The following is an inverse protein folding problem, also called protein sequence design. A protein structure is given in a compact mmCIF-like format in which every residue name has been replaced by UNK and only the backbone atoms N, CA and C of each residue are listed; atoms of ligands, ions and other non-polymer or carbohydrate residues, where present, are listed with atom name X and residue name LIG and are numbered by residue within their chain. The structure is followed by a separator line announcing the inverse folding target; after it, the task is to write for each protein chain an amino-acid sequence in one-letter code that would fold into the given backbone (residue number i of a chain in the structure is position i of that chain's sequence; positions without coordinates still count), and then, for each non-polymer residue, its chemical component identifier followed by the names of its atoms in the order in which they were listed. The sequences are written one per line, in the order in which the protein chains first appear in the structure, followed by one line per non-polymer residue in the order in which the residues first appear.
data_IF_114518333325
#
_entry.id   IF_114518333325
#
_cell.length_a   1.000
_cell.length_b   1.000
_cell.length_c   1.000
_cell.angle_alpha   90.00
_cell.angle_beta   90.00
_cell.angle_gamma   90.00
#
_symmetry.space_group_name_H-M   'P 1'
#
loop_
_entity.id
_entity.type
_entity.pdbx_description
1 polymer ?
#
# COMPACT_ATOMS: atom_id res chain seq x y z
N UNK A 1 -14.31 6.88 -10.13
CA UNK A 1 -14.83 6.10 -9.62
C UNK A 1 -15.24 5.67 -8.38
N UNK A 2 -14.60 6.01 -7.13
CA UNK A 2 -14.75 5.78 -5.78
C UNK A 2 -15.80 6.59 -5.51
N UNK A 3 -14.90 8.39 -5.86
CA UNK A 3 -15.52 9.25 -5.27
C UNK A 3 -17.02 9.28 -6.29
N UNK A 4 -17.25 9.06 -7.10
CA UNK A 4 -18.20 9.40 -8.27
C UNK A 4 -19.07 8.38 -7.63
N UNK A 5 -19.40 7.05 -6.65
CA UNK A 5 -20.00 6.08 -6.30
C UNK A 5 -20.40 6.75 -4.74
N UNK A 6 -19.57 7.64 -3.76
CA UNK A 6 -20.10 8.54 -2.79
C UNK A 6 -20.68 9.45 -3.05
N UNK A 7 -20.40 10.59 -4.25
CA UNK A 7 -21.19 11.20 -4.62
C UNK A 7 -22.55 10.89 -4.92
N UNK A 8 -22.72 9.77 -5.40
CA UNK A 8 -24.40 9.28 -6.25
C UNK A 8 -25.01 8.42 -4.75
N UNK A 9 -24.04 8.16 -3.76
CA UNK A 9 -24.65 7.75 -2.68
C UNK A 9 -25.24 8.61 -1.65
N UNK A 10 -24.13 9.72 -1.18
CA UNK A 10 -24.66 11.04 -0.96
C UNK A 10 -25.93 11.92 -1.57
N UNK A 11 -26.26 11.51 -3.28
CA UNK A 11 -27.37 12.06 -3.82
C UNK A 11 -28.83 11.42 -3.59
N UNK A 12 -29.01 10.30 -3.13
CA UNK A 12 -29.87 9.43 -3.07
C UNK A 12 -30.14 9.37 -2.11
N UNK A 13 -30.92 10.35 -1.24
CA UNK A 13 -31.54 11.14 0.25
C UNK A 13 -32.27 9.99 0.80
N UNK A 14 -31.89 8.60 0.93
CA UNK A 14 -32.21 7.04 1.49
C UNK A 14 -33.22 8.39 3.05
N UNK A 15 -33.85 8.30 2.91
CA UNK A 15 -35.29 8.55 4.18
C UNK A 15 -35.51 7.58 5.39
N UNK A 16 -35.40 6.52 4.86
CA UNK A 16 -35.31 5.48 6.19
C UNK A 16 -34.14 5.10 6.34
N UNK A 17 -34.11 5.07 7.87
CA UNK A 17 -32.88 4.81 8.57
C UNK A 17 -32.16 3.13 8.45
N UNK A 18 -33.12 2.59 8.45
CA UNK A 18 -32.51 1.26 8.57
C UNK A 18 -32.02 0.66 7.45
N UNK A 19 -33.00 1.37 5.83
CA UNK A 19 -32.41 1.09 4.86
C UNK A 19 -31.07 1.45 4.30
N UNK A 20 -30.96 3.25 4.88
CA UNK A 20 -30.03 3.62 4.85
C UNK A 20 -28.75 3.17 4.96
N UNK A 21 -28.65 2.03 6.36
CA UNK A 21 -27.53 1.64 7.28
C UNK A 21 -27.47 0.63 6.20
N UNK A 22 -28.54 -0.34 6.04
CA UNK A 22 -28.07 -1.37 5.18
C UNK A 22 -27.48 -1.31 4.21
N UNK A 23 -27.89 -0.20 3.22
CA UNK A 23 -27.50 0.24 1.53
C UNK A 23 -25.66 0.70 1.85
N UNK A 24 -26.11 1.34 3.00
CA UNK A 24 -24.48 2.25 3.45
C UNK A 24 -23.50 0.80 3.54
N UNK A 25 -23.46 -0.13 4.57
CA UNK A 25 -23.11 -1.58 3.97
C UNK A 25 -22.83 -2.02 2.99
N UNK A 26 -23.85 -2.37 1.71
CA UNK A 26 -23.75 -2.93 1.04
C UNK A 26 -22.79 -2.49 -0.09
N UNK A 27 -22.87 -0.28 0.19
CA UNK A 27 -22.07 0.54 -0.86
C UNK A 27 -20.46 -0.20 -0.45
N UNK A 28 -19.79 0.18 0.76
CA UNK A 28 -18.99 0.01 1.29
C UNK A 28 -18.43 -1.63 0.95
N UNK A 29 -18.75 -2.65 1.25
CA UNK A 29 -18.60 -3.92 0.77
C UNK A 29 -18.23 -4.00 -1.03
N UNK A 30 -19.24 -3.00 -1.68
CA UNK A 30 -18.98 -3.25 -3.14
C UNK A 30 -17.57 -1.90 -3.26
N UNK A 31 -17.27 -1.14 -2.65
CA UNK A 31 -16.23 -0.46 -2.34
C UNK A 31 -14.65 -0.91 -2.61
N UNK A 32 -15.05 -1.60 -1.40
CA UNK A 32 -13.58 -2.68 -0.81
C UNK A 32 -13.70 -3.73 -2.13
N UNK A 33 -14.60 -4.16 -2.26
CA UNK A 33 -14.03 -5.37 -3.81
C UNK A 33 -13.54 -4.58 -4.42
N UNK A 34 -13.91 -3.97 -5.02
CA UNK A 34 -13.60 -3.26 -6.42
C UNK A 34 -12.54 -2.54 -6.07
N UNK A 35 -11.81 -2.05 -5.03
CA UNK A 35 -10.26 -1.73 -4.94
C UNK A 35 -9.42 -2.58 -4.59
N UNK A 36 -9.95 -4.06 -3.79
CA UNK A 36 -8.92 -5.44 -3.71
C UNK A 36 -9.11 -5.60 -5.41
N UNK A 37 -10.30 -5.79 -5.83
CA UNK A 37 -10.27 -6.21 -7.38
C UNK A 37 -9.31 -5.72 -8.58
N UNK A 38 -8.49 -4.62 -8.59
CA UNK A 38 -8.04 -3.45 -8.70
C UNK A 38 -6.96 -3.76 -8.46
N UNK A 39 -6.41 -3.81 -6.79
CA UNK A 39 -4.89 -3.78 -6.63
C UNK A 39 -4.24 -5.27 -7.20
N UNK A 40 -5.24 -6.41 -7.11
CA UNK A 40 -5.11 -7.52 -7.42
C UNK A 40 -4.57 -7.83 -9.06
N UNK A 41 -5.38 -6.91 -9.27
CA UNK A 41 -5.32 -7.06 -11.34
C UNK A 41 -3.69 -6.49 -11.77
N UNK A 42 -3.41 -4.98 -10.66
CA UNK A 42 -2.03 -4.16 -10.68
C UNK A 42 -0.94 -4.77 -10.50
N UNK A 43 -1.03 -6.04 -9.53
CA UNK A 43 0.26 -6.79 -8.39
C UNK A 43 0.04 -7.90 -9.56
N UNK A 44 -0.94 -8.84 -10.01
CA UNK A 44 -0.54 -9.40 -11.27
C UNK A 44 0.05 -9.28 -12.85
N UNK A 45 -0.47 -8.20 -13.25
CA UNK A 45 0.65 -7.64 -14.04
C UNK A 45 1.84 -7.73 -13.67
N UNK A 46 2.10 -6.81 -12.60
CA UNK A 46 3.40 -6.67 -12.17
C UNK A 46 3.95 -7.86 -12.31
N UNK A 47 3.63 -8.76 -11.42
CA UNK A 47 3.89 -10.47 -12.13
C UNK A 47 3.94 -10.96 -13.15
N UNK A 48 3.31 -10.42 -13.96
CA UNK A 48 3.37 -10.91 -15.63
C UNK A 48 4.57 -10.18 -16.45
N UNK A 49 4.94 -8.96 -15.70
CA UNK A 49 6.17 -7.77 -16.33
C UNK A 49 7.54 -8.74 -15.69
N UNK A 50 7.53 -9.85 -15.03
CA UNK A 50 8.97 -10.35 -14.77
C UNK A 50 9.15 -9.69 -13.09
N UNK A 51 8.08 -9.03 -12.28
CA UNK A 51 8.30 -8.68 -11.17
C UNK A 51 8.06 -9.91 -10.18
N UNK A 52 8.28 -11.53 -10.42
CA UNK A 52 7.89 -12.54 -9.81
C UNK A 52 8.96 -12.94 -8.99
N UNK A 53 8.47 -13.96 -7.65
CA UNK A 53 9.95 -15.01 -7.23
C UNK A 53 10.65 -14.41 -7.28
N UNK A 54 12.31 -14.73 -6.88
CA UNK A 54 13.73 -14.72 -6.79
C UNK A 54 13.91 -13.52 -7.98
N UNK A 55 14.13 -12.25 -7.45
CA UNK A 55 13.91 -11.04 -8.35
C UNK A 55 15.90 -10.89 -8.87
N UNK A 56 16.30 -10.94 -10.12
CA UNK A 56 17.32 -10.81 -10.41
C UNK A 56 18.57 -9.71 -9.68
N UNK A 57 19.44 -9.78 -9.39
CA UNK A 57 20.25 -8.80 -8.66
C UNK A 57 20.66 -7.28 -9.38
N UNK A 58 20.38 -7.27 -10.93
CA UNK A 58 20.24 -6.02 -11.48
C UNK A 58 18.82 -6.08 -12.25
N UNK A 59 18.08 -5.11 -11.90
CA UNK A 59 16.69 -4.69 -12.56
C UNK A 59 17.04 -3.62 -13.98
N UNK A 60 16.48 -4.19 -14.57
CA UNK A 60 16.34 -3.22 -15.65
C UNK A 60 15.72 -1.84 -15.76
N UNK A 61 15.57 -0.70 -15.79
CA UNK A 61 15.30 0.69 -15.67
C UNK A 61 13.54 0.96 -15.87
N UNK A 62 13.42 -0.12 -17.02
CA UNK A 62 12.01 -0.07 -16.88
C UNK A 62 11.40 -1.15 -16.47
N UNK A 63 11.85 -2.08 -15.76
CA UNK A 63 10.98 -2.93 -14.66
C UNK A 63 10.94 -2.09 -13.06
N UNK A 64 12.28 -1.18 -13.05
CA UNK A 64 12.01 -0.65 -11.66
C UNK A 64 10.72 0.11 -11.63
N UNK A 65 10.93 0.96 -13.02
CA UNK A 65 9.68 2.17 -13.02
C UNK A 65 8.27 1.59 -12.71
N UNK A 66 7.71 0.34 -13.54
CA UNK A 66 6.57 -0.59 -13.62
C UNK A 66 5.97 -1.10 -12.46
N UNK A 67 7.07 -1.23 -11.84
CA UNK A 67 6.89 -1.54 -9.92
C UNK A 67 6.56 -0.35 -9.63
N UNK A 68 7.31 0.84 -9.61
CA UNK A 68 7.09 1.93 -8.92
C UNK A 68 5.40 2.16 -9.24
N UNK A 69 5.25 2.44 -10.15
CA UNK A 69 3.98 3.08 -10.91
C UNK A 69 3.18 1.67 -9.84
N UNK A 70 3.16 0.48 -10.45
CA UNK A 70 2.02 0.06 -9.56
C UNK A 70 1.93 -0.43 -8.04
N UNK A 71 2.88 0.22 -7.27
CA UNK A 71 3.06 0.90 -5.64
C UNK A 71 2.50 1.79 -5.61
N UNK A 72 2.56 2.74 -6.25
CA UNK A 72 1.71 3.94 -6.20
C UNK A 72 0.28 4.15 -6.78
N UNK A 73 0.14 3.09 -7.50
CA UNK A 73 -1.54 3.26 -7.91
C UNK A 73 -1.75 2.25 -6.57
N UNK A 74 -1.59 1.64 -6.52
CA UNK A 74 -1.98 0.73 -5.05
C UNK A 74 -2.34 1.60 -3.93
N UNK A 75 -1.15 2.47 -3.63
CA UNK A 75 -1.12 3.44 -2.49
C UNK A 75 -2.26 4.42 -2.68
N UNK A 76 -2.44 4.62 -3.91
CA UNK A 76 -3.57 5.44 -4.30
C UNK A 76 -5.15 5.01 -4.20
N UNK A 77 -5.41 3.80 -4.39
CA UNK A 77 -6.45 3.24 -4.35
C UNK A 77 -6.74 2.96 -2.94
N UNK A 78 -5.49 2.38 -1.72
CA UNK A 78 -5.69 2.23 -0.32
C UNK A 78 -5.94 3.76 0.27
N UNK A 79 -5.42 4.93 -0.15
CA UNK A 79 -5.49 6.12 0.13
C UNK A 79 -7.26 6.70 0.30
N UNK A 80 -7.89 6.25 -0.84
CA UNK A 80 -8.94 6.28 -1.64
C UNK A 80 -10.67 5.77 -0.31
N UNK A 81 -9.68 4.75 0.09
CA UNK A 81 -10.67 3.95 0.87
C UNK A 81 -10.88 5.05 2.79
N UNK A 82 -10.43 5.74 2.60
CA UNK A 82 -10.08 6.74 3.81
C UNK A 82 -11.97 7.63 3.50
N UNK A 83 -13.02 6.70 4.07
CA UNK A 83 -14.39 7.10 3.52
C UNK A 83 -15.26 7.59 4.47
N UNK A 84 -14.73 6.97 5.93
CA UNK A 84 -15.53 7.15 6.71
C UNK A 84 -16.22 8.45 7.33
N UNK A 85 -15.50 9.55 6.99
CA UNK A 85 -16.24 11.20 7.43
C UNK A 85 -17.22 11.42 6.15
N UNK A 86 -16.78 11.10 5.12
CA UNK A 86 -17.60 10.80 4.29
C UNK A 86 -19.10 10.16 4.06
N UNK A 87 -19.19 9.10 4.83
CA UNK A 87 -20.18 8.29 5.36
C UNK A 87 -21.72 9.06 6.34
N UNK A 88 -20.67 9.66 7.14
CA UNK A 88 -21.30 9.63 8.26
C UNK A 88 -21.82 9.09 9.46
N UNK A 89 -21.32 7.83 9.56
CA UNK A 89 -21.00 7.06 10.35
C UNK A 89 -22.07 7.22 11.54
N UNK A 90 -21.21 8.06 12.43
CA UNK A 90 -22.09 8.42 13.68
C UNK A 90 -23.24 9.36 13.53
N UNK A 91 -23.39 9.81 13.01
CA UNK A 91 -24.86 10.35 12.53
C UNK A 91 -25.69 9.41 12.63
N UNK A 92 -25.80 8.56 11.51
CA UNK A 92 -26.21 7.50 10.90
C UNK A 92 -26.31 6.28 12.42
N UNK A 93 -25.26 6.31 13.20
CA UNK A 93 -25.40 5.19 14.55
C UNK A 93 -26.15 5.94 15.79
N UNK A 94 -26.26 7.37 15.22
CA UNK A 94 -27.13 7.93 16.85
C UNK A 94 -28.85 7.36 16.46
N UNK A 95 -29.39 7.95 14.77
CA UNK A 95 -30.29 7.67 14.34
C UNK A 95 -30.69 6.42 14.43
N UNK A 96 -30.00 5.31 14.27
CA UNK A 96 -30.31 3.88 14.38
C UNK A 96 -31.10 3.41 15.87
N UNK A 97 -29.75 3.37 16.56
CA UNK A 97 -30.27 3.55 18.09
C UNK A 97 -31.32 4.01 18.59
N UNK A 98 -31.21 5.90 18.47
CA UNK A 98 -33.08 6.38 18.42
C UNK A 98 -34.18 5.38 18.41
N UNK A 99 -34.27 4.56 16.58
CA UNK A 99 -35.11 4.40 16.77
C UNK A 99 -35.25 2.62 17.53
N UNK A 100 -34.47 2.04 16.91
CA UNK A 100 -34.09 0.78 17.62
C UNK A 100 -34.39 0.34 19.54
N UNK A 101 -34.16 1.37 19.90
CA UNK A 101 -33.82 1.40 21.50
C UNK A 101 -32.21 0.53 21.65
N UNK A 102 -31.27 0.35 21.14
CA UNK A 102 -30.35 -0.69 20.84
C UNK A 102 -29.04 -0.14 20.21
N UNK A 103 -28.08 -0.37 20.67
CA UNK A 103 -26.83 -0.19 20.54
C UNK A 103 -26.57 -0.83 18.58
N UNK A 104 -26.15 -0.26 17.84
CA UNK A 104 -26.07 -0.58 16.48
C UNK A 104 -24.56 -0.93 16.17
N UNK A 105 -24.50 -2.30 16.03
CA UNK A 105 -23.18 -3.24 15.11
C UNK A 105 -22.74 -2.61 14.08
N UNK A 106 -23.65 -2.05 13.41
CA UNK A 106 -23.65 -1.59 12.40
C UNK A 106 -22.22 -0.81 11.21
N UNK A 107 -21.66 0.50 12.51
CA UNK A 107 -20.72 1.33 12.22
C UNK A 107 -19.85 0.56 12.90
N UNK A 108 -19.53 -0.49 13.72
CA UNK A 108 -18.00 -0.89 13.72
C UNK A 108 -17.79 -2.32 12.79
N UNK A 109 -19.02 -2.40 12.07
CA UNK A 109 -19.03 -3.79 10.63
C UNK A 109 -18.34 -2.97 9.89
N UNK A 110 -18.93 -1.84 9.54
CA UNK A 110 -18.32 -1.17 8.53
C UNK A 110 -16.83 -0.57 8.45
N UNK A 111 -16.46 -0.11 9.70
CA UNK A 111 -15.11 0.22 9.85
C UNK A 111 -14.11 -0.71 9.96
N UNK A 112 -14.72 -2.49 10.26
CA UNK A 112 -14.27 -3.58 10.58
C UNK A 112 -13.97 -3.75 8.79
N UNK A 113 -14.86 -3.53 7.98
CA UNK A 113 -14.76 -3.99 6.86
C UNK A 113 -13.36 -2.96 6.06
N UNK A 114 -13.50 -1.71 5.86
CA UNK A 114 -12.86 -0.72 5.96
C UNK A 114 -11.28 -1.11 6.27
N UNK A 115 -10.77 -1.25 7.32
CA UNK A 115 -9.57 -1.64 7.96
C UNK A 115 -9.12 -2.73 7.60
N UNK A 116 -10.29 -3.79 7.35
CA UNK A 116 -9.80 -5.25 6.63
C UNK A 116 -9.26 -4.97 5.46
N UNK A 117 -9.60 -4.33 4.19
CA UNK A 117 -10.06 -4.16 2.68
C UNK A 117 -8.43 -3.10 3.23
N UNK A 118 -8.53 -2.26 3.88
CA UNK A 118 -6.85 -1.20 4.16
C UNK A 118 -5.67 -2.32 4.39
N UNK A 119 -5.73 -3.13 5.48
CA UNK A 119 -4.77 -4.01 5.85
C UNK A 119 -4.53 -4.97 4.38
N UNK A 120 -5.45 -5.34 3.45
CA UNK A 120 -5.32 -6.25 2.84
C UNK A 120 -4.17 -5.51 1.50
N UNK A 121 -4.50 -4.30 0.97
CA UNK A 121 -4.19 -3.58 0.18
C UNK A 121 -2.48 -2.93 0.73
N UNK A 122 -2.77 -2.64 1.82
CA UNK A 122 -0.94 -2.63 2.29
C UNK A 122 -0.29 -3.89 2.25
N UNK A 123 -0.77 -4.84 2.81
CA UNK A 123 0.15 -6.08 3.00
C UNK A 123 0.65 -6.34 1.27
N UNK A 124 -0.20 -6.77 0.56
CA UNK A 124 0.26 -6.39 -0.98
C UNK A 124 1.35 -5.33 -1.73
N UNK A 125 1.20 -4.37 -1.00
CA UNK A 125 2.17 -3.73 -1.40
C UNK A 125 3.21 -3.10 -0.43
N UNK A 126 3.47 -4.17 0.78
CA UNK A 126 4.71 -4.44 1.54
C UNK A 126 5.54 -5.81 0.91
N UNK A 127 4.43 -6.60 0.60
CA UNK A 127 4.92 -7.92 -0.03
C UNK A 127 6.06 -7.64 -1.46
N UNK A 128 5.24 -6.43 -1.99
CA UNK A 128 5.99 -6.37 -3.10
C UNK A 128 7.34 -5.62 -3.14
N UNK A 129 7.66 -4.86 -1.94
CA UNK A 129 8.50 -3.95 -1.48
C UNK A 129 9.27 -4.94 -0.71
N UNK A 130 9.00 -5.95 -0.43
CA UNK A 130 9.94 -7.31 0.31
C UNK A 130 10.96 -7.79 -0.65
N UNK A 131 10.22 -7.74 -2.20
CA UNK A 131 10.90 -8.48 -2.95
C UNK A 131 11.66 -7.76 -3.65
N UNK A 132 11.61 -6.58 -3.68
CA UNK A 132 12.52 -5.34 -4.23
C UNK A 132 13.69 -5.51 -3.11
N UNK A 133 13.68 -5.58 -1.51
CA UNK A 133 14.93 -5.33 -0.91
C UNK A 133 15.27 -6.55 -0.68
N UNK A 134 14.66 -8.10 -0.60
CA UNK A 134 15.33 -9.36 -0.32
C UNK A 134 16.23 -9.25 -1.68
N UNK A 135 16.12 -9.46 -2.85
CA UNK A 135 17.08 -8.98 -3.66
C UNK A 135 18.49 -8.37 -3.53
N UNK A 136 18.47 -6.87 -2.82
CA UNK A 136 20.02 -6.63 -2.65
C UNK A 136 20.50 -7.31 -1.85
N UNK A 137 20.04 -8.18 -0.24
CA UNK A 137 20.97 -8.79 0.41
C UNK A 137 22.08 -9.17 0.41
N UNK A 138 22.37 -10.70 -0.86
CA UNK A 138 23.96 -10.47 -1.04
C UNK A 138 24.76 -9.87 -2.00
N UNK A 139 24.18 -8.57 -2.44
CA UNK A 139 25.35 -7.71 -2.77
C UNK A 139 25.42 -6.97 -1.27
N UNK A 140 24.71 -6.33 -0.15
CA UNK A 140 24.88 -5.75 0.67
C UNK A 140 25.98 -7.09 1.54
N UNK A 141 25.52 -8.19 1.51
CA UNK A 141 26.67 -9.19 2.26
C UNK A 141 27.94 -9.24 1.47
N UNK A 142 27.63 -8.77 0.44
CA UNK A 142 29.35 -8.81 -0.25
C UNK A 142 30.00 -7.44 0.31
N UNK A 143 29.04 -6.62 -0.19
CA UNK A 143 30.08 -5.54 0.30
C UNK A 143 30.38 -5.03 1.89
N UNK A 144 29.59 -5.52 3.01
CA UNK A 144 29.81 -5.73 4.20
C UNK A 144 30.86 -6.21 4.62
N UNK A 145 31.30 -7.53 3.73
CA UNK A 145 32.52 -8.61 3.80
C UNK A 145 33.33 -7.83 3.33
N UNK A 146 33.43 -7.92 2.50
CA UNK A 146 34.60 -6.73 1.47
C UNK A 146 34.80 -5.29 2.67
N UNK A 147 34.21 -5.23 3.40
CA UNK A 147 34.43 -3.90 4.22
C UNK A 147 35.11 -4.25 5.58
N UNK A 148 34.76 -5.99 5.85
CA UNK A 148 35.22 -6.06 7.18
C UNK A 148 36.19 -6.62 7.39
N UNK A 149 37.31 -6.79 5.86
CA UNK A 149 38.38 -7.52 5.31
C UNK A 149 39.34 -6.43 4.93
N UNK A 150 38.95 -5.13 4.52
CA UNK A 150 39.65 -4.24 4.41
C UNK A 150 41.01 -3.79 5.22
N UNK A 151 41.59 -3.81 4.67
CA UNK A 151 43.10 -3.21 5.13
C UNK A 151 43.26 -2.00 6.14
N UNK A 152 43.29 -2.06 7.58
CA UNK A 152 43.56 -1.08 8.52
C UNK A 152 43.66 0.00 7.76
N UNK A 153 45.03 0.00 6.71
CA UNK A 153 45.42 1.24 6.13
C UNK A 153 44.78 2.18 5.21
N UNK A 154 43.94 1.20 4.62
CA UNK A 154 42.63 1.86 3.91
C UNK A 154 41.92 2.74 4.43
N UNK A 155 42.06 3.81 3.50
CA UNK A 155 40.90 5.53 4.44
C UNK A 155 39.39 4.47 4.33
N UNK A 156 38.84 5.42 5.82
CA UNK A 156 37.33 4.64 5.81
C UNK A 156 36.68 5.45 4.50
N UNK A 157 36.80 5.89 3.73
CA UNK A 157 36.15 6.84 2.71
C UNK A 157 35.92 5.36 1.69
N UNK A 158 37.11 5.39 1.36
CA UNK A 158 37.30 4.51 0.55
C UNK A 158 37.30 2.74 0.66
N UNK A 159 37.15 2.11 1.69
CA UNK A 159 36.49 0.74 2.17
C UNK A 159 34.73 1.22 2.31
N UNK A 160 34.34 2.02 2.37
CA UNK A 160 33.24 1.85 2.36
C UNK A 160 32.25 2.48 0.97
N UNK A 161 33.38 3.33 0.27
CA UNK A 161 32.69 3.52 -1.21
C UNK A 161 32.01 2.77 -2.05
N UNK A 162 32.08 1.51 -2.46
CA UNK A 162 31.45 0.40 -2.64
C UNK A 162 29.72 0.10 -2.25
N UNK A 163 30.19 0.15 -0.45
CA UNK A 163 28.99 0.23 -0.45
C UNK A 163 28.21 1.17 -0.50
N UNK A 164 28.24 2.10 -0.49
CA UNK A 164 27.12 3.62 -0.53
C UNK A 164 27.32 4.07 -1.69
N UNK A 165 27.87 3.58 -2.85
CA UNK A 165 27.40 3.65 -4.00
C UNK A 165 26.45 2.51 -4.72
N UNK A 166 26.70 1.93 -4.36
CA UNK A 166 25.23 0.74 -4.29
C UNK A 166 24.42 1.16 -3.61
N UNK A 167 24.02 1.32 -2.72
CA UNK A 167 22.93 1.94 -1.92
C UNK A 167 22.41 2.99 -2.57
N UNK A 168 23.10 4.27 -3.20
CA UNK A 168 22.58 5.52 -3.61
C UNK A 168 22.13 5.10 -4.97
N UNK A 169 22.79 4.03 -5.70
CA UNK A 169 22.25 3.57 -6.61
C UNK A 169 20.65 3.34 -7.31
N UNK A 170 20.74 2.20 -6.33
CA UNK A 170 19.73 1.81 -5.79
C UNK A 170 18.27 2.53 -5.58
N UNK A 171 18.81 3.22 -3.98
CA UNK A 171 17.88 4.37 -3.24
C UNK A 171 17.72 4.98 -4.36
N UNK A 172 17.84 6.03 -5.62
CA UNK A 172 18.20 6.80 -6.15
C UNK A 172 17.13 6.46 -6.99
N UNK A 173 17.13 5.22 -7.83
CA UNK A 173 15.95 4.25 -8.49
C UNK A 173 15.10 4.64 -8.41
N UNK A 174 14.47 4.38 -7.12
CA UNK A 174 13.05 4.34 -6.78
C UNK A 174 12.81 5.55 -6.18
N UNK A 175 13.30 6.46 -5.40
CA UNK A 175 13.10 7.77 -4.73
C UNK A 175 12.20 8.68 -5.75
N UNK A 176 13.17 9.10 -7.01
CA UNK A 176 12.45 9.89 -7.66
C UNK A 176 10.84 9.72 -8.73
N UNK A 177 10.37 8.28 -8.19
CA UNK A 177 9.02 7.89 -9.12
C UNK A 177 8.12 7.27 -7.70
N UNK A 178 8.87 6.67 -6.53
CA UNK A 178 7.76 6.17 -5.34
C UNK A 178 7.28 7.66 -4.60
N UNK A 179 5.48 7.46 -4.21
CA UNK A 179 5.26 8.58 -3.40
C UNK A 179 6.00 8.23 -2.36
N UNK A 180 5.99 9.53 -0.73
CA UNK A 180 6.57 9.63 0.14
C UNK A 180 6.75 8.31 0.75
N UNK A 181 5.79 7.76 1.06
CA UNK A 181 4.76 6.82 1.99
C UNK A 181 5.56 5.22 1.33
N UNK A 182 5.82 5.08 0.41
CA UNK A 182 6.11 4.17 -0.12
C UNK A 182 7.71 4.22 -0.28
N UNK A 183 8.20 5.27 -0.85
CA UNK A 183 10.11 5.12 -0.84
C UNK A 183 10.15 4.95 1.19
N UNK A 184 9.68 5.52 2.10
CA UNK A 184 9.87 5.18 3.22
C UNK A 184 9.67 4.21 3.74
N UNK A 185 8.42 3.27 3.14
CA UNK A 185 8.73 1.57 3.43
C UNK A 185 9.92 1.00 2.92
N UNK A 186 10.04 1.53 1.61
CA UNK A 186 11.67 0.54 0.90
C UNK A 186 12.79 0.90 2.22
N UNK A 187 12.85 2.06 2.60
CA UNK A 187 13.78 2.56 3.44
C UNK A 187 13.82 1.51 5.09
N UNK A 188 12.62 1.84 5.47
CA UNK A 188 12.58 0.82 7.08
C UNK A 188 12.77 -0.87 6.76
N UNK A 189 12.70 -1.00 5.52
CA UNK A 189 12.39 -2.96 5.24
C UNK A 189 14.32 -3.10 4.59
N UNK A 190 14.73 -1.87 5.16
CA UNK A 190 16.24 -2.49 5.11
C UNK A 190 16.84 -2.83 6.46
N UNK A 191 16.42 -2.57 7.63
CA UNK A 191 16.59 -3.29 8.92
C UNK A 191 16.70 -4.62 9.11
#
# INVERSE_FOLDING_TARGET
MIEEMLTTWEKAKVNDVTLCAELTEKLVNCVCKIAEFYVDRVMAQLATDGFCGQLQPFLPPALVNIFCAAINNAEQVRRSLSISDKLHLDELSEKYEKIHNKESPFRATIEKELDTCEKYLSEQIECSIDRLVIRQLPQLKKHVFHLAWSPSACPVEQALKPLTDMLDSELSSVHRILLHKNFVRVMHRQD
#
